data_IF_588455251050
#
_entry.id   IF_588455251050
#
_cell.length_a   1.000
_cell.length_b   1.000
_cell.length_c   1.000
_cell.angle_alpha   90.00
_cell.angle_beta   90.00
_cell.angle_gamma   90.00
#
_symmetry.space_group_name_H-M   'P 1'
#
loop_
_entity.id
_entity.type
_entity.pdbx_description
1 polymer ?
#
# COMPACT_ATOMS: atom_id res chain seq x y z
N UNK A 1 -24.15 -16.85 -6.05
CA UNK A 1 -22.78 -17.48 -6.18
C UNK A 1 -22.42 -17.73 -4.59
N UNK A 2 -22.32 -16.15 -4.37
CA UNK A 2 -21.72 -16.58 -3.07
C UNK A 2 -22.29 -17.25 -1.53
N UNK A 3 -23.68 -17.14 -2.11
CA UNK A 3 -24.55 -17.94 -0.70
C UNK A 3 -24.20 -19.13 -0.57
N UNK A 4 -23.63 -19.91 -1.46
CA UNK A 4 -23.26 -21.06 -1.24
C UNK A 4 -21.75 -21.49 -0.93
N UNK A 5 -21.16 -20.27 -0.60
CA UNK A 5 -19.52 -20.85 0.03
C UNK A 5 -19.73 -20.03 1.30
N UNK A 6 -20.54 -19.04 1.85
CA UNK A 6 -19.95 -18.25 2.87
C UNK A 6 -21.51 -18.35 3.79
N UNK A 7 -21.33 -18.32 5.37
CA UNK A 7 -22.71 -18.44 6.20
C UNK A 7 -22.79 -17.11 5.70
N UNK A 8 -24.01 -17.21 6.45
CA UNK A 8 -24.63 -15.83 6.25
C UNK A 8 -24.28 -14.26 7.16
N UNK A 9 -23.99 -14.93 8.19
CA UNK A 9 -22.85 -14.00 9.51
C UNK A 9 -21.65 -13.55 8.77
N UNK A 10 -20.92 -14.17 8.22
CA UNK A 10 -19.59 -14.01 7.05
C UNK A 10 -19.55 -13.04 5.98
N UNK A 11 -20.92 -12.98 5.33
CA UNK A 11 -21.28 -11.82 4.30
C UNK A 11 -21.59 -10.91 4.53
N UNK A 12 -22.17 -10.86 5.82
CA UNK A 12 -22.77 -9.52 6.67
C UNK A 12 -21.67 -8.59 7.07
N UNK A 13 -20.65 -9.73 7.36
CA UNK A 13 -19.46 -8.98 8.22
C UNK A 13 -18.58 -8.45 6.96
N UNK A 14 -18.15 -9.14 5.67
CA UNK A 14 -17.84 -8.52 4.40
C UNK A 14 -18.06 -7.05 3.84
N UNK A 15 -19.45 -7.51 4.04
CA UNK A 15 -20.00 -6.29 3.02
C UNK A 15 -20.07 -4.96 4.26
N UNK A 16 -19.39 -5.00 5.54
CA UNK A 16 -19.11 -3.89 6.11
C UNK A 16 -17.83 -3.19 6.32
N UNK A 17 -16.66 -4.10 5.43
CA UNK A 17 -15.38 -3.47 5.18
C UNK A 17 -15.56 -3.10 3.55
N UNK A 18 -13.91 -1.92 3.77
CA UNK A 18 -13.38 -1.19 3.03
C UNK A 18 -13.07 -2.44 1.74
N UNK A 19 -12.89 -1.70 0.47
CA UNK A 19 -13.36 -2.47 -0.69
C UNK A 19 -11.83 -3.22 -0.73
N UNK A 20 -10.84 -2.20 -0.07
CA UNK A 20 -9.47 -3.53 0.10
C UNK A 20 -9.58 -4.05 1.07
N UNK A 21 -10.18 -4.00 2.30
CA UNK A 21 -10.10 -5.05 3.57
C UNK A 21 -11.00 -6.12 3.07
N UNK A 22 -12.13 -6.09 2.12
CA UNK A 22 -12.84 -6.74 1.83
C UNK A 22 -12.21 -8.29 0.96
N UNK A 23 -11.64 -7.51 0.14
CA UNK A 23 -10.52 -8.30 -1.13
C UNK A 23 -9.75 -9.05 0.00
N UNK A 24 -8.79 -8.41 0.55
CA UNK A 24 -7.99 -9.23 1.45
C UNK A 24 -8.62 -9.95 2.40
N UNK A 25 -9.73 -9.61 3.15
CA UNK A 25 -10.27 -10.85 3.98
C UNK A 25 -11.21 -12.00 2.92
N UNK A 26 -11.32 -11.62 1.95
CA UNK A 26 -11.60 -13.14 0.97
C UNK A 26 -10.21 -13.57 0.34
N UNK A 27 -9.50 -13.55 0.41
CA UNK A 27 -8.29 -13.75 -0.19
C UNK A 27 -7.34 -15.18 0.67
N UNK A 28 -7.88 -14.72 1.97
CA UNK A 28 -7.94 -15.48 3.33
C UNK A 28 -8.36 -16.88 3.42
N UNK A 29 -9.62 -16.58 2.69
CA UNK A 29 -10.81 -17.88 2.84
C UNK A 29 -10.37 -19.26 2.00
N UNK A 30 -10.41 -19.71 2.68
CA UNK A 30 -9.67 -21.38 2.50
C UNK A 30 -11.14 -22.51 2.75
N UNK A 31 -11.28 -23.30 1.75
CA UNK A 31 -12.26 -24.39 1.44
C UNK A 31 -11.55 -25.55 2.60
N UNK A 32 -12.67 -26.43 3.06
CA UNK A 32 -12.07 -27.82 4.02
C UNK A 32 -10.90 -28.39 3.84
N UNK A 33 -11.03 -28.17 1.91
CA UNK A 33 -9.63 -29.09 1.11
C UNK A 33 -8.09 -28.24 1.60
N UNK A 34 -8.28 -27.05 2.62
CA UNK A 34 -7.35 -25.95 2.78
C UNK A 34 -7.13 -25.36 1.21
N UNK A 35 -7.42 -25.62 0.16
CA UNK A 35 -7.66 -24.66 -1.08
C UNK A 35 -8.22 -23.36 -0.60
N UNK A 36 -7.92 -22.37 -2.02
CA UNK A 36 -8.53 -21.02 -2.03
C UNK A 36 -9.52 -20.87 -2.92
N UNK A 37 -10.63 -20.72 -3.07
CA UNK A 37 -11.73 -20.69 -4.02
C UNK A 37 -11.76 -19.48 -4.85
N UNK A 38 -11.32 -18.58 -4.27
CA UNK A 38 -11.49 -17.45 -5.14
C UNK A 38 -9.89 -16.85 -5.33
N UNK A 39 -8.50 -17.14 -5.64
CA UNK A 39 -7.80 -17.31 -5.88
C UNK A 39 -7.32 -15.77 -6.72
N UNK A 40 -7.66 -16.28 -7.84
CA UNK A 40 -7.76 -15.85 -9.30
C UNK A 40 -8.39 -14.34 -9.35
N UNK A 41 -9.63 -14.55 -8.52
CA UNK A 41 -10.49 -13.21 -8.32
C UNK A 41 -9.85 -12.14 -7.63
N UNK A 42 -9.38 -12.43 -6.52
CA UNK A 42 -8.64 -11.92 -5.37
C UNK A 42 -7.40 -11.23 -5.86
N UNK A 43 -6.90 -12.15 -7.14
CA UNK A 43 -4.91 -11.63 -7.26
C UNK A 43 -5.64 -10.41 -8.48
N UNK A 44 -6.47 -10.47 -9.20
CA UNK A 44 -7.09 -9.30 -9.99
C UNK A 44 -7.26 -8.15 -9.56
N UNK A 45 -8.11 -8.67 -8.41
CA UNK A 45 -8.94 -7.65 -7.27
C UNK A 45 -7.20 -6.79 -6.93
N UNK A 46 -6.66 -7.30 -6.28
CA UNK A 46 -5.59 -6.83 -5.30
C UNK A 46 -4.50 -6.14 -7.10
N UNK A 47 -4.16 -6.75 -8.01
CA UNK A 47 -3.98 -6.04 -9.05
C UNK A 47 -4.65 -4.57 -9.36
N UNK A 48 -5.81 -4.94 -9.47
CA UNK A 48 -6.62 -3.59 -10.10
C UNK A 48 -6.75 -2.67 -8.61
N UNK A 49 -6.55 -2.61 -7.70
CA UNK A 49 -6.46 -1.79 -6.41
C UNK A 49 -5.54 -1.20 -6.08
N UNK A 50 -4.83 -1.75 -6.59
CA UNK A 50 -2.90 -1.31 -6.35
C UNK A 50 -2.65 -0.16 -7.56
N UNK A 51 -3.72 -0.38 -8.32
CA UNK A 51 -3.29 0.73 -9.85
C UNK A 51 -4.00 2.47 -9.01
N UNK A 52 -3.20 3.38 -9.30
CA UNK A 52 -3.76 4.31 -9.06
C UNK A 52 -5.01 5.18 -9.95
N UNK A 53 -6.52 5.15 -9.41
CA UNK A 53 -7.45 5.41 -9.67
C UNK A 53 -7.85 6.87 -10.16
N UNK A 54 -6.57 7.90 -9.85
CA UNK A 54 -6.91 9.22 -9.86
C UNK A 54 -5.37 9.54 -10.31
N UNK A 55 -5.64 10.81 -10.86
CA UNK A 55 -4.87 11.65 -11.04
C UNK A 55 -3.99 12.75 -10.24
N UNK A 56 -4.85 12.35 -8.84
CA UNK A 56 -4.61 13.30 -7.94
C UNK A 56 -3.34 12.69 -7.15
N UNK A 57 -3.18 10.95 -7.10
CA UNK A 57 -2.02 10.25 -6.48
C UNK A 57 -0.94 10.80 -7.31
N UNK A 58 -1.05 10.93 -8.83
CA UNK A 58 0.40 10.99 -9.34
C UNK A 58 0.98 12.86 -9.44
N UNK A 59 0.10 13.56 -8.69
CA UNK A 59 0.00 14.84 -8.52
C UNK A 59 0.37 15.14 -7.09
N UNK A 60 0.55 14.05 -5.99
CA UNK A 60 0.86 14.06 -4.83
C UNK A 60 2.36 13.48 -4.56
N UNK A 61 2.71 13.20 -6.02
CA UNK A 61 3.90 12.82 -5.76
C UNK A 61 4.91 13.50 -6.78
N UNK A 62 4.14 14.03 -7.29
CA UNK A 62 4.88 15.40 -8.04
C UNK A 62 5.13 16.64 -7.34
N UNK A 63 3.97 16.83 -6.37
CA UNK A 63 4.76 18.17 -5.08
C UNK A 63 5.22 17.41 -4.12
N UNK A 64 5.62 16.32 -3.88
CA UNK A 64 6.51 15.83 -3.20
C UNK A 64 7.92 15.73 -3.77
N UNK A 65 8.02 15.75 -5.41
CA UNK A 65 8.74 15.80 -6.20
C UNK A 65 9.37 17.51 -5.75
N UNK A 66 8.78 18.26 -5.98
CA UNK A 66 8.89 20.20 -5.79
C UNK A 66 9.76 20.23 -4.44
N UNK A 67 9.04 19.78 -3.62
CA UNK A 67 8.85 19.54 -2.07
C UNK A 67 10.89 19.68 -1.75
N UNK A 68 11.20 18.08 -2.78
CA UNK A 68 12.78 17.72 -2.64
C UNK A 68 13.58 18.57 -3.42
N UNK A 69 13.26 19.17 -4.91
CA UNK A 69 13.89 19.87 -5.81
C UNK A 69 13.10 21.38 -5.82
N UNK A 70 13.48 21.94 -4.28
CA UNK A 70 13.31 23.41 -3.98
C UNK A 70 14.33 24.26 -4.94
N UNK A 71 13.86 25.70 -4.87
CA UNK A 71 14.60 26.30 -5.29
C UNK A 71 15.77 26.64 -5.44
N UNK A 72 16.16 26.50 -4.34
CA UNK A 72 17.77 26.56 -3.90
C UNK A 72 18.26 25.59 -3.75
N UNK A 73 17.71 23.79 -3.65
CA UNK A 73 18.55 23.24 -3.70
C UNK A 73 17.93 22.20 -5.16
N UNK A 74 18.01 22.79 -6.45
CA UNK A 74 17.21 22.39 -7.48
C UNK A 74 18.47 21.71 -8.66
N UNK A 75 19.94 21.80 -8.12
CA UNK A 75 21.01 20.79 -8.92
C UNK A 75 21.57 19.63 -8.31
N UNK A 76 19.75 18.88 -8.20
CA UNK A 76 19.64 16.95 -8.05
C UNK A 76 19.87 16.46 -8.97
N UNK A 77 20.96 15.04 -8.85
CA UNK A 77 20.93 14.17 -9.92
C UNK A 77 19.61 13.07 -9.97
N UNK A 78 19.37 13.23 -10.73
CA UNK A 78 17.83 12.08 -10.85
C UNK A 78 18.28 10.98 -10.26
N UNK A 79 19.05 10.41 -10.13
CA UNK A 79 19.50 8.93 -9.30
C UNK A 79 18.57 9.49 -7.24
N UNK A 80 19.77 10.97 -7.21
CA UNK A 80 19.48 11.24 -5.75
C UNK A 80 18.15 11.53 -5.62
N UNK A 81 17.58 12.26 -6.51
CA UNK A 81 15.74 12.60 -6.71
C UNK A 81 15.27 11.26 -6.61
N UNK A 82 15.44 10.90 -6.94
CA UNK A 82 14.21 8.91 -6.91
C UNK A 82 14.92 9.03 -5.40
N UNK A 83 16.37 8.55 -4.97
CA UNK A 83 16.26 7.95 -3.58
C UNK A 83 15.74 8.63 -2.64
N UNK A 84 15.59 9.98 -2.94
CA UNK A 84 14.78 10.76 -1.44
C UNK A 84 13.71 10.62 -1.64
N UNK A 85 13.16 10.98 -3.35
CA UNK A 85 11.53 10.20 -3.10
C UNK A 85 11.10 9.06 -2.50
N UNK A 86 11.71 7.67 -2.94
CA UNK A 86 11.80 6.68 -2.37
C UNK A 86 11.70 6.98 -0.68
N UNK A 87 12.53 7.44 -0.01
CA UNK A 87 12.99 7.83 1.23
C UNK A 87 11.52 8.33 1.67
N UNK A 88 11.89 9.40 1.20
CA UNK A 88 10.01 10.22 2.08
C UNK A 88 8.93 9.33 1.71
N UNK A 89 8.72 8.55 0.60
CA UNK A 89 7.57 7.73 0.74
C UNK A 89 7.67 6.87 1.56
N UNK A 90 8.22 6.05 1.97
CA UNK A 90 8.44 5.23 2.72
C UNK A 90 8.05 5.69 4.43
N UNK A 91 8.75 6.70 5.03
CA UNK A 91 8.82 7.45 5.92
C UNK A 91 6.90 7.66 5.87
N UNK A 92 6.53 8.39 5.05
CA UNK A 92 5.06 8.98 4.87
C UNK A 92 4.29 7.38 5.06
N UNK A 93 4.64 6.62 4.09
CA UNK A 93 3.96 5.25 4.81
C UNK A 93 4.15 4.51 6.36
N UNK A 94 5.04 4.72 6.56
CA UNK A 94 5.09 3.79 7.84
C UNK A 94 4.98 4.75 9.29
N UNK A 95 4.92 5.58 8.66
CA UNK A 95 3.87 7.34 9.38
C UNK A 95 5.45 7.42 10.37
N UNK A 96 6.64 7.47 10.16
CA UNK A 96 7.68 8.07 10.63
C UNK A 96 8.73 9.33 10.46
N UNK A 97 9.10 10.30 11.22
CA UNK A 97 9.81 11.39 10.48
C UNK A 97 11.53 11.17 11.43
N UNK A 98 11.67 12.38 11.11
CA UNK A 98 13.06 12.56 11.59
C UNK A 98 13.01 12.45 13.01
N UNK A 99 12.07 12.49 13.90
CA UNK A 99 11.93 12.50 15.35
C UNK A 99 11.73 11.16 15.93
N UNK A 100 11.10 9.94 15.10
CA UNK A 100 10.93 8.76 15.43
C UNK A 100 11.15 8.11 15.11
N UNK A 101 12.69 8.40 13.99
CA UNK A 101 13.34 7.39 13.18
C UNK A 101 14.38 6.02 14.11
N UNK A 102 14.63 5.12 14.16
CA UNK A 102 15.39 4.32 15.04
C UNK A 102 16.78 4.58 14.46
N UNK A 103 17.76 5.54 15.01
CA UNK A 103 19.25 4.93 15.17
C UNK A 103 19.37 3.79 15.96
N UNK A 104 20.15 2.92 15.12
CA UNK A 104 20.86 1.66 15.24
C UNK A 104 22.16 2.44 15.87
N UNK A 105 23.01 2.11 16.84
CA UNK A 105 24.02 2.31 17.50
C UNK A 105 24.70 1.21 16.73
N UNK A 106 24.91 0.35 16.38
CA UNK A 106 25.59 -0.64 15.67
C UNK A 106 26.78 -0.17 15.02
N UNK A 107 27.00 1.39 14.98
CA UNK A 107 28.13 1.98 14.12
C UNK A 107 29.84 2.03 14.64
N UNK A 108 30.00 1.67 16.72
CA UNK A 108 30.67 1.90 17.17
C UNK A 108 31.49 0.97 17.65
N UNK A 109 31.33 -0.31 17.35
CA UNK A 109 31.85 -1.93 18.01
C UNK A 109 32.57 -1.97 17.05
#
# INVERSE_FOLDING_TARGET
MLKYYFESSLSKQLCKKSIVEFWHELSKIKTFNNEWPFKNLCQIAATALSLPHSNAEVERIFSMCIDIKTKKRNRLNTKTLCALLRIKLDLKNTQRTCYNYPIINNYYD
#
